data_IF_468036750825
#
_entry.id   IF_468036750825
#
_cell.length_a   1.000
_cell.length_b   1.000
_cell.length_c   1.000
_cell.angle_alpha   90.00
_cell.angle_beta   90.00
_cell.angle_gamma   90.00
#
_symmetry.space_group_name_H-M   'P 1'
#
loop_
_entity.id
_entity.type
_entity.pdbx_description
1 polymer ?
#
# COMPACT_ATOMS: atom_id res chain seq x y z
N UNK A 1 60.75 -19.84 -0.29
CA UNK A 1 60.28 -19.43 -1.10
C UNK A 1 58.93 -20.33 -1.11
N UNK A 2 58.78 -21.54 -0.09
CA UNK A 2 57.97 -22.54 -0.19
C UNK A 2 56.22 -21.62 0.96
N UNK A 3 56.73 -20.22 1.87
CA UNK A 3 56.21 -19.92 2.80
C UNK A 3 54.85 -19.00 1.98
N UNK A 4 55.08 -18.40 1.32
CA UNK A 4 54.17 -17.26 0.26
C UNK A 4 52.95 -18.12 -0.55
N UNK A 5 53.18 -19.07 -0.71
CA UNK A 5 52.21 -20.16 -1.52
C UNK A 5 50.91 -21.07 -0.72
N UNK A 6 51.34 -21.17 0.48
CA UNK A 6 50.58 -21.40 1.91
C UNK A 6 49.65 -20.78 2.07
N UNK A 7 50.40 -18.91 2.20
CA UNK A 7 49.17 -18.03 2.89
C UNK A 7 48.21 -17.87 1.58
N UNK A 8 48.63 -17.75 0.99
CA UNK A 8 47.42 -17.86 -0.56
C UNK A 8 46.02 -18.53 -0.41
N UNK A 9 46.56 -20.14 0.04
CA UNK A 9 45.73 -21.28 0.37
C UNK A 9 44.82 -21.40 1.04
N UNK A 10 45.20 -20.38 2.11
CA UNK A 10 43.65 -20.02 2.94
C UNK A 10 43.22 -19.14 2.79
N UNK A 11 43.52 -18.17 2.66
CA UNK A 11 42.78 -16.96 2.08
C UNK A 11 41.58 -17.22 0.85
N UNK A 12 42.08 -18.29 0.12
CA UNK A 12 41.12 -18.39 -1.00
C UNK A 12 39.68 -19.03 -0.18
N UNK A 13 39.57 -19.73 0.74
CA UNK A 13 37.88 -20.31 1.09
C UNK A 13 37.27 -18.81 1.63
N UNK A 14 38.02 -18.41 2.70
CA UNK A 14 37.72 -17.10 3.03
C UNK A 14 36.78 -15.78 2.05
N UNK A 15 37.91 -15.79 1.38
CA UNK A 15 37.46 -14.74 0.55
C UNK A 15 36.19 -15.31 -0.19
N UNK A 16 35.78 -16.77 -0.26
CA UNK A 16 34.30 -17.18 -1.04
C UNK A 16 33.03 -17.46 -0.22
N UNK A 17 33.57 -17.82 0.96
CA UNK A 17 32.71 -17.86 2.18
C UNK A 17 32.22 -16.10 2.54
N UNK A 18 32.65 -14.83 2.35
CA UNK A 18 32.43 -13.39 2.43
C UNK A 18 31.68 -13.10 1.26
N UNK A 19 32.00 -13.79 0.22
CA UNK A 19 31.73 -13.39 -1.39
C UNK A 19 29.98 -14.13 -1.28
N UNK A 20 30.07 -15.29 -0.55
CA UNK A 20 28.69 -15.79 -0.42
C UNK A 20 27.64 -15.00 0.79
N UNK A 21 28.41 -15.12 1.39
CA UNK A 21 27.52 -14.25 2.82
C UNK A 21 26.92 -13.15 2.65
N UNK A 22 27.74 -11.66 1.55
CA UNK A 22 27.57 -10.72 1.24
C UNK A 22 26.45 -10.95 0.12
N UNK A 23 26.44 -11.94 -0.90
CA UNK A 23 25.34 -12.14 -1.81
C UNK A 23 24.23 -12.40 -0.64
N UNK A 24 24.02 -12.96 -0.02
CA UNK A 24 22.82 -13.90 0.88
C UNK A 24 22.07 -12.18 1.65
N UNK A 25 23.51 -11.45 2.24
CA UNK A 25 22.57 -10.20 2.95
C UNK A 25 22.03 -9.37 2.18
N UNK A 26 22.65 -9.15 0.73
CA UNK A 26 22.03 -8.32 -0.06
C UNK A 26 20.22 -9.00 -1.07
N UNK A 27 19.97 -10.25 -0.40
CA UNK A 27 18.93 -10.57 -1.22
C UNK A 27 18.14 -10.87 -0.13
N UNK A 28 18.26 -10.42 0.76
CA UNK A 28 17.34 -9.75 2.12
C UNK A 28 16.88 -8.84 2.14
N UNK A 29 17.64 -7.59 1.94
CA UNK A 29 17.42 -6.14 2.15
C UNK A 29 16.67 -5.67 1.26
N UNK A 30 16.29 -6.37 -0.46
CA UNK A 30 15.93 -5.65 -1.27
C UNK A 30 14.29 -5.92 -0.90
N UNK A 31 13.25 -6.82 -0.16
CA UNK A 31 11.68 -6.84 -0.05
C UNK A 31 11.44 -5.87 0.64
N UNK A 32 12.10 -4.86 1.17
CA UNK A 32 11.24 -4.17 2.50
C UNK A 32 11.03 -2.56 1.28
N UNK A 33 11.82 -2.35 0.59
CA UNK A 33 12.28 -0.89 -0.07
C UNK A 33 11.04 -0.83 -1.28
N UNK A 34 10.37 -1.83 -1.82
CA UNK A 34 9.38 -1.71 -3.24
C UNK A 34 7.83 -2.09 -2.90
N UNK A 35 7.69 -2.17 -1.55
CA UNK A 35 6.07 -1.28 -1.12
C UNK A 35 5.96 -0.19 -1.03
N UNK A 36 6.87 0.85 -1.48
CA UNK A 36 6.93 2.22 -1.46
C UNK A 36 6.29 2.53 -2.79
N UNK A 37 5.18 3.12 -2.94
CA UNK A 37 4.93 5.04 -3.20
C UNK A 37 4.55 4.52 -4.75
N UNK A 38 4.77 3.44 -5.63
CA UNK A 38 4.81 3.44 -7.05
C UNK A 38 3.17 3.00 -7.08
N UNK A 39 2.82 2.57 -6.27
CA UNK A 39 1.46 2.24 -6.50
C UNK A 39 0.22 2.95 -5.93
N UNK A 40 0.95 4.11 -5.66
CA UNK A 40 -0.84 5.16 -5.29
C UNK A 40 -0.71 6.18 -6.53
N UNK A 41 -2.07 5.22 -7.23
CA UNK A 41 -2.79 6.10 -7.76
C UNK A 41 -3.08 7.81 -7.70
N UNK A 42 -3.27 8.59 -8.69
CA UNK A 42 -2.99 10.01 -8.71
C UNK A 42 -4.94 9.82 -9.85
N UNK A 43 -5.64 10.94 -8.61
CA UNK A 43 -6.72 11.52 -8.87
C UNK A 43 -6.35 12.57 -9.11
N UNK A 44 -7.18 13.43 -10.13
CA UNK A 44 -7.18 15.10 -10.44
C UNK A 44 -5.47 15.72 -10.36
N UNK A 45 -4.65 15.01 -10.73
CA UNK A 45 -3.26 15.09 -10.59
C UNK A 45 -2.55 15.40 -9.02
N UNK A 46 -3.67 14.77 -8.20
CA UNK A 46 -3.06 14.19 -6.58
C UNK A 46 -3.01 13.17 -6.36
N UNK A 47 -2.16 12.84 -5.41
CA UNK A 47 -1.65 11.65 -4.39
C UNK A 47 -2.50 12.01 -3.52
N UNK A 48 -3.72 10.70 -2.98
CA UNK A 48 -4.71 10.84 -1.32
C UNK A 48 -4.04 9.65 -0.87
N UNK A 49 -3.66 10.42 0.39
CA UNK A 49 -4.03 9.12 1.27
C UNK A 49 -5.14 8.57 2.03
N UNK A 50 -5.47 7.28 2.07
CA UNK A 50 -6.17 6.86 1.87
C UNK A 50 -6.51 5.67 3.77
N UNK A 51 -7.80 5.42 4.53
CA UNK A 51 -7.60 5.22 5.27
C UNK A 51 -8.79 4.13 5.32
N UNK A 52 -8.99 2.57 5.23
CA UNK A 52 -10.01 1.97 5.06
C UNK A 52 -10.53 1.40 6.32
N UNK A 53 -11.30 1.24 7.33
CA UNK A 53 -11.43 0.35 8.76
C UNK A 53 -12.54 -0.56 8.27
N UNK A 54 -12.27 -1.80 8.28
CA UNK A 54 -13.66 -2.64 8.31
C UNK A 54 -13.95 -2.51 10.18
N UNK A 55 -15.45 -2.98 10.00
CA UNK A 55 -16.17 -3.13 11.05
C UNK A 55 -15.92 -4.49 11.62
N UNK A 56 -16.03 -4.56 12.60
CA UNK A 56 -15.73 -5.62 13.21
C UNK A 56 -17.07 -6.99 13.45
N UNK A 57 -17.93 -6.37 13.24
CA UNK A 57 -18.62 -7.13 13.53
C UNK A 57 -19.37 -7.74 12.26
N UNK A 58 -19.74 -6.51 11.66
CA UNK A 58 -19.99 -6.99 9.73
C UNK A 58 -18.57 -6.69 8.84
N UNK A 59 -18.42 -8.03 8.72
CA UNK A 59 -16.78 -7.96 7.81
C UNK A 59 -16.81 -6.82 6.04
N UNK A 60 -18.25 -6.81 5.97
CA UNK A 60 -18.25 -6.82 4.69
C UNK A 60 -18.34 -5.18 4.69
N UNK A 61 -18.95 -4.28 5.63
CA UNK A 61 -19.16 -3.03 6.20
C UNK A 61 -18.01 -2.16 6.02
N UNK A 62 -17.51 -1.13 5.61
CA UNK A 62 -16.18 -0.63 5.64
C UNK A 62 -16.84 1.36 6.51
N UNK A 63 -15.74 1.73 6.89
CA UNK A 63 -15.26 2.89 6.94
C UNK A 63 -14.49 3.55 6.37
N UNK A 64 -14.18 5.06 5.15
CA UNK A 64 -12.84 4.90 4.58
C UNK A 64 -12.79 6.65 4.70
N UNK A 65 -11.71 7.23 4.98
CA UNK A 65 -10.96 8.45 5.28
C UNK A 65 -10.26 8.87 4.19
N UNK A 66 -9.94 9.88 3.44
CA UNK A 66 -9.21 10.34 3.06
C UNK A 66 -9.13 11.65 3.47
N UNK A 67 -7.04 11.97 3.37
CA UNK A 67 -6.76 12.66 3.97
C UNK A 67 -6.44 13.61 2.71
N UNK A 68 -6.34 15.36 3.23
CA UNK A 68 -5.81 16.08 2.31
C UNK A 68 -6.97 16.46 0.94
N UNK A 69 -8.59 16.01 1.45
CA UNK A 69 -9.18 15.89 -0.16
C UNK A 69 -9.59 17.61 -0.24
N UNK A 70 -8.56 18.65 0.64
CA UNK A 70 -9.40 19.90 0.27
C UNK A 70 -8.13 20.02 -0.99
N UNK A 71 -7.33 19.51 -1.29
CA UNK A 71 -6.80 19.96 -2.68
C UNK A 71 -7.43 19.39 -4.09
N UNK A 72 -8.38 19.19 -3.94
CA UNK A 72 -8.95 18.42 -5.13
C UNK A 72 -10.04 17.54 -4.37
N UNK A 73 -11.75 18.22 -4.42
CA UNK A 73 -12.80 17.24 -3.70
C UNK A 73 -12.99 16.17 -4.72
N UNK A 74 -13.44 17.09 -6.04
CA UNK A 74 -13.54 15.41 -7.23
C UNK A 74 -12.34 14.22 -7.17
N UNK A 75 -10.82 14.62 -6.95
CA UNK A 75 -9.97 13.76 -7.29
C UNK A 75 -10.22 12.93 -5.74
N UNK A 76 -10.86 13.48 -4.41
CA UNK A 76 -10.47 12.65 -3.19
C UNK A 76 -11.92 11.74 -3.08
N UNK A 77 -13.10 12.31 -4.20
CA UNK A 77 -14.14 10.73 -4.19
C UNK A 77 -13.62 9.82 -4.97
N UNK A 78 -12.97 10.04 -5.96
CA UNK A 78 -12.43 9.15 -7.04
C UNK A 78 -11.95 8.03 -5.96
N UNK A 79 -10.58 8.83 -5.58
CA UNK A 79 -9.60 8.06 -4.16
C UNK A 79 -10.31 7.05 -3.43
N UNK A 80 -11.60 7.46 -3.21
CA UNK A 80 -12.33 6.90 -1.65
C UNK A 80 -12.89 6.06 -2.68
N UNK A 81 -13.54 6.23 -3.76
CA UNK A 81 -14.74 5.17 -4.57
C UNK A 81 -13.40 4.31 -4.99
N UNK A 82 -11.91 4.17 -5.50
CA UNK A 82 -11.07 2.90 -5.82
C UNK A 82 -10.84 2.48 -4.54
N UNK A 83 -10.60 2.73 -3.92
CA UNK A 83 -9.93 2.40 -2.57
C UNK A 83 -11.31 1.18 -1.50
N UNK A 84 -12.26 1.81 -2.28
CA UNK A 84 -13.77 1.06 -1.25
C UNK A 84 -13.69 0.19 -2.49
N UNK A 85 -13.82 0.01 -3.39
CA UNK A 85 -13.81 -1.06 -4.95
C UNK A 85 -12.45 -2.06 -4.80
N UNK A 86 -11.73 -1.77 -4.51
CA UNK A 86 -10.73 -2.18 -4.30
C UNK A 86 -10.54 -3.49 -3.36
N UNK A 87 -10.82 -2.84 -1.64
CA UNK A 87 -11.21 -3.53 -0.42
C UNK A 87 -12.66 -5.05 -1.11
N UNK A 88 -13.63 -4.31 -1.67
CA UNK A 88 -14.83 -4.99 -2.18
C UNK A 88 -14.30 -6.29 -3.03
N UNK A 89 -13.16 -5.93 -3.99
CA UNK A 89 -13.11 -7.09 -4.94
C UNK A 89 -11.77 -7.56 -4.27
N UNK A 90 -11.07 -7.47 -3.25
CA UNK A 90 -10.22 -8.14 -3.02
C UNK A 90 -10.31 -9.19 -1.86
N UNK A 91 -11.76 -8.66 -0.97
CA UNK A 91 -11.90 -9.21 0.20
C UNK A 91 -13.48 -10.26 -0.27
N UNK A 92 -14.21 -10.13 -1.08
CA UNK A 92 -15.82 -10.55 -1.39
C UNK A 92 -16.11 -11.08 -3.36
N UNK A 93 -14.74 -10.15 -4.06
CA UNK A 93 -15.10 -10.72 -5.43
C UNK A 93 -15.74 -9.92 -6.01
N UNK A 94 -16.45 -8.49 -5.04
CA UNK A 94 -17.49 -8.04 -5.85
C UNK A 94 -17.26 -6.15 -6.25
N UNK A 95 -17.01 -5.73 -6.64
CA UNK A 95 -17.23 -3.93 -7.27
C UNK A 95 -18.35 -3.35 -6.73
N UNK A 96 -19.83 -4.13 -6.55
CA UNK A 96 -20.95 -3.80 -6.26
C UNK A 96 -20.92 -2.94 -4.52
N UNK A 97 -21.70 -1.74 -4.16
CA UNK A 97 -21.18 -1.21 -2.80
C UNK A 97 -22.58 -0.47 -2.98
N UNK A 98 -22.98 -1.21 -1.40
CA UNK A 98 -24.12 -0.11 -0.70
C UNK A 98 -23.74 0.73 -0.22
N UNK A 99 -23.74 1.98 -0.49
CA UNK A 99 -23.35 3.06 0.27
C UNK A 99 -23.93 3.73 1.35
N UNK A 100 -23.44 3.98 2.42
CA UNK A 100 -23.95 4.99 3.15
C UNK A 100 -24.01 5.97 3.51
N UNK A 101 -22.27 6.46 3.18
CA UNK A 101 -22.08 7.96 2.92
C UNK A 101 -20.94 7.61 1.51
N UNK A 102 -22.01 8.01 0.55
CA UNK A 102 -21.19 8.19 -0.84
C UNK A 102 -20.76 8.81 -1.41
N UNK A 103 -19.53 9.10 -2.40
CA UNK A 103 -18.97 9.91 -2.79
C UNK A 103 -19.05 10.67 -3.86
N UNK A 104 -20.46 10.25 -4.56
CA UNK A 104 -21.10 11.57 -5.28
C UNK A 104 -22.56 12.02 -4.30
N UNK A 105 -22.42 11.69 -3.30
CA UNK A 105 -23.48 12.51 -2.34
C UNK A 105 -23.32 14.04 -2.28
N UNK A 106 -24.32 15.30 -2.48
CA UNK A 106 -23.99 16.44 -2.57
C UNK A 106 -23.47 16.34 -0.98
N UNK A 107 -24.09 16.09 0.22
CA UNK A 107 -24.04 16.40 1.58
C UNK A 107 -22.73 15.79 2.24
N UNK A 108 -21.95 14.96 1.21
CA UNK A 108 -20.68 14.87 1.56
C UNK A 108 -19.63 15.36 1.35
N UNK A 109 -19.21 16.35 2.57
CA UNK A 109 -18.70 17.30 2.53
C UNK A 109 -17.56 17.13 3.38
N UNK A 110 -16.56 17.59 3.01
CA UNK A 110 -14.98 18.12 3.87
C UNK A 110 -15.26 18.38 5.30
N UNK A 111 -14.70 17.53 6.25
CA UNK A 111 -14.30 18.10 7.50
C UNK A 111 -13.20 18.51 7.43
N UNK A 112 -13.06 19.65 7.61
CA UNK A 112 -11.50 20.03 7.17
C UNK A 112 -10.74 19.73 6.30
N UNK A 113 -9.97 19.57 6.27
CA UNK A 113 -9.45 18.50 5.32
C UNK A 113 -9.37 16.87 4.53
N UNK A 114 -10.55 16.89 5.46
CA UNK A 114 -11.15 15.00 5.28
C UNK A 114 -12.11 14.79 4.57
N UNK A 115 -12.33 13.75 3.76
CA UNK A 115 -13.37 13.22 2.89
C UNK A 115 -13.87 11.89 3.75
N UNK A 116 -14.81 11.89 4.63
CA UNK A 116 -15.40 10.80 5.08
C UNK A 116 -16.21 9.68 4.58
N UNK A 117 -16.70 8.38 4.14
CA UNK A 117 -16.83 7.90 3.45
C UNK A 117 -17.34 6.54 4.01
N UNK A 118 -18.36 5.60 3.50
CA UNK A 118 -19.04 4.56 4.58
C UNK A 118 -19.84 3.31 3.33
N UNK A 119 -19.77 2.59 3.53
CA UNK A 119 -20.67 1.20 2.89
C UNK A 119 -20.34 0.31 3.36
N UNK A 120 -21.22 -0.94 2.24
CA UNK A 120 -21.39 -2.33 2.66
C UNK A 120 -21.11 -3.13 0.95
N UNK A 121 -19.78 -3.60 1.42
CA UNK A 121 -19.81 -4.58 0.15
C UNK A 121 -21.37 -5.30 -0.45
N UNK A 122 -21.95 -5.17 -1.55
CA UNK A 122 -22.95 -5.90 -1.70
C UNK A 122 -22.43 -7.23 -2.62
N UNK A 123 -23.20 -8.21 -2.06
CA UNK A 123 -22.70 -9.57 -2.66
C UNK A 123 -24.22 -10.06 -3.52
#
# INVERSE_FOLDING_TARGET
>A
MNFTAKLFFCIRPFAKIISVLGCLFILLGCSNAFELEENKVSFDGYKFSTKLNRDKVDDRSFSLVVRRANRSLSGAREAGRYEATKFCIKNFGTSDIAWVLSPDDNNVGLTGKVLELSGRCDI
#
